data_IF_896388112208
#
_entry.id   IF_896388112208
#
_cell.length_a   1.000
_cell.length_b   1.000
_cell.length_c   1.000
_cell.angle_alpha   90.00
_cell.angle_beta   90.00
_cell.angle_gamma   90.00
#
_symmetry.space_group_name_H-M   'P 1'
#
loop_
_entity.id
_entity.type
_entity.pdbx_description
1 polymer ?
#
# COMPACT_ATOMS: atom_id res chain seq x y z
N UNK A 1 -4.61 -24.13 -7.63
CA UNK A 1 -5.45 -22.81 -7.97
C UNK A 1 -5.07 -22.01 -6.71
N UNK A 2 -5.32 -20.58 -7.04
CA UNK A 2 -5.11 -19.79 -5.71
C UNK A 2 -5.79 -18.27 -5.74
N UNK A 3 -7.56 -18.54 -5.79
CA UNK A 3 -8.58 -17.60 -5.90
C UNK A 3 -7.93 -16.26 -4.88
N UNK A 4 -8.87 -15.29 -5.47
CA UNK A 4 -8.54 -13.80 -4.87
C UNK A 4 -9.61 -13.42 -4.59
N UNK A 5 -9.40 -12.65 -2.46
CA UNK A 5 -10.60 -12.21 -2.14
C UNK A 5 -10.93 -10.87 -3.12
N UNK A 6 -12.23 -10.38 -3.06
CA UNK A 6 -12.46 -9.20 -3.86
C UNK A 6 -11.80 -7.51 -2.85
N UNK A 7 -11.34 -6.61 -3.70
CA UNK A 7 -10.58 -5.64 -3.24
C UNK A 7 -11.63 -4.75 -2.39
N UNK A 8 -12.92 -4.90 -2.20
CA UNK A 8 -14.02 -4.47 -1.71
C UNK A 8 -13.28 -4.75 -0.52
N UNK A 9 -13.00 -5.69 -0.27
CA UNK A 9 -13.21 -6.51 1.53
C UNK A 9 -11.62 -5.43 2.47
N UNK A 10 -12.28 -5.00 3.32
CA UNK A 10 -11.02 -4.73 4.34
C UNK A 10 -11.41 -5.10 5.56
N UNK A 11 -10.93 -6.47 5.76
CA UNK A 11 -10.89 -6.89 7.47
C UNK A 11 -10.46 -5.71 8.34
N UNK A 12 -9.75 -4.81 8.57
CA UNK A 12 -9.86 -3.82 9.45
C UNK A 12 -10.53 -2.95 9.44
N UNK A 13 -11.97 -3.14 9.49
CA UNK A 13 -12.73 -2.11 9.45
C UNK A 13 -13.05 -1.94 11.25
N UNK A 14 -12.93 -0.63 11.35
CA UNK A 14 -13.55 -0.22 12.48
C UNK A 14 -15.41 -0.19 12.58
N UNK A 15 -15.78 0.58 11.48
CA UNK A 15 -17.36 0.79 11.29
C UNK A 15 -18.00 -1.06 11.57
N UNK A 16 -18.85 -1.16 12.55
CA UNK A 16 -19.51 -2.14 12.52
C UNK A 16 -20.24 -2.70 11.43
N UNK A 17 -21.04 -1.98 10.54
CA UNK A 17 -21.38 -2.27 9.76
C UNK A 17 -20.83 -2.72 8.57
N UNK A 18 -20.04 -1.77 7.98
CA UNK A 18 -18.68 -2.22 6.90
C UNK A 18 -18.01 -3.32 7.49
N UNK A 19 -17.50 -3.69 8.47
CA UNK A 19 -16.97 -4.78 9.28
C UNK A 19 -17.80 -5.82 9.03
N UNK A 20 -19.54 -6.07 9.75
CA UNK A 20 -20.05 -7.05 9.12
C UNK A 20 -20.17 -7.24 7.90
N UNK A 21 -19.76 -6.54 6.73
CA UNK A 21 -20.40 -6.60 5.31
C UNK A 21 -19.20 -7.65 4.80
N UNK A 22 -17.82 -6.77 5.34
CA UNK A 22 -16.19 -7.46 4.66
C UNK A 22 -16.83 -8.70 5.04
N UNK A 23 -16.62 -9.20 6.57
CA UNK A 23 -16.40 -10.21 7.02
C UNK A 23 -17.25 -11.37 6.34
N UNK A 24 -18.12 -10.89 5.97
CA UNK A 24 -19.71 -11.91 5.38
C UNK A 24 -19.27 -12.01 3.95
N UNK A 25 -18.62 -11.02 3.32
CA UNK A 25 -18.17 -11.56 1.87
C UNK A 25 -17.10 -12.31 2.00
N UNK A 26 -16.47 -12.10 2.62
CA UNK A 26 -14.86 -13.18 2.96
C UNK A 26 -14.61 -14.41 3.34
N UNK A 27 -15.89 -14.77 4.20
CA UNK A 27 -16.48 -16.08 5.09
C UNK A 27 -17.31 -16.92 3.83
N UNK A 28 -18.22 -16.34 3.08
CA UNK A 28 -18.72 -16.91 2.13
C UNK A 28 -17.77 -16.78 0.97
N UNK A 29 -16.89 -16.15 0.24
CA UNK A 29 -15.48 -16.74 -0.32
C UNK A 29 -14.92 -17.91 0.05
N UNK A 30 -14.36 -17.96 1.21
CA UNK A 30 -13.70 -18.94 2.03
C UNK A 30 -14.61 -20.57 2.29
N UNK A 31 -15.96 -20.65 2.10
CA UNK A 31 -16.53 -21.68 2.24
C UNK A 31 -16.95 -22.22 0.97
N UNK A 32 -17.17 -20.78 -0.08
CA UNK A 32 -16.82 -21.48 -1.13
C UNK A 32 -15.43 -22.32 -1.91
N UNK A 33 -14.24 -21.71 -1.17
CA UNK A 33 -13.29 -22.36 -1.97
C UNK A 33 -13.29 -23.35 -1.05
N UNK A 34 -13.58 -24.02 0.10
CA UNK A 34 -13.49 -24.96 0.66
C UNK A 34 -14.63 -26.15 -0.40
N UNK A 35 -15.84 -25.67 -0.91
CA UNK A 35 -16.38 -26.06 -1.34
C UNK A 35 -16.06 -26.41 -3.19
N UNK A 36 -15.07 -26.33 -3.59
CA UNK A 36 -14.70 -26.27 -4.73
C UNK A 36 -13.16 -27.06 -4.40
N UNK A 37 -13.40 -27.32 -2.95
CA UNK A 37 -11.62 -28.36 -2.59
C UNK A 37 -10.44 -27.39 -2.85
N UNK A 38 -10.71 -26.29 -2.85
CA UNK A 38 -9.39 -25.00 -3.14
C UNK A 38 -8.78 -25.02 -1.49
N UNK A 39 -7.17 -25.63 -1.30
CA UNK A 39 -6.80 -25.13 0.37
C UNK A 39 -6.21 -23.62 0.34
N UNK A 40 -6.27 -23.26 -0.38
CA UNK A 40 -5.60 -21.26 -0.12
C UNK A 40 -6.65 -20.65 -0.70
N UNK A 41 -6.50 -19.23 0.08
CA UNK A 41 -6.85 -18.31 -0.55
C UNK A 41 -6.47 -16.66 -0.05
N UNK A 42 -6.16 -16.61 -1.07
CA UNK A 42 -5.21 -15.19 -1.44
C UNK A 42 -6.24 -13.77 -1.38
N UNK A 43 -5.92 -12.70 -0.35
CA UNK A 43 -6.27 -11.39 -0.30
C UNK A 43 -5.81 -10.34 0.63
N UNK A 44 -5.65 -9.20 0.54
CA UNK A 44 -5.18 -8.10 0.92
C UNK A 44 -5.32 -7.62 2.30
N UNK A 45 -4.89 -7.61 2.94
CA UNK A 45 -5.21 -7.91 4.40
C UNK A 45 -6.21 -6.66 4.84
N UNK A 46 -5.95 -5.39 4.12
CA UNK A 46 -7.01 -4.28 4.32
C UNK A 46 -5.98 -2.68 4.53
N UNK A 47 -7.02 -2.31 4.87
CA UNK A 47 -6.42 -0.70 5.34
C UNK A 47 -7.25 0.00 6.76
N UNK A 48 -6.30 0.65 7.76
CA UNK A 48 -6.31 1.28 8.59
C UNK A 48 -7.16 2.03 8.45
N UNK A 49 -7.49 3.10 7.48
CA UNK A 49 -8.15 3.87 7.20
C UNK A 49 -7.85 5.21 8.11
N UNK A 50 -6.80 5.71 8.67
CA UNK A 50 -6.17 6.56 9.73
C UNK A 50 -6.25 5.78 11.32
N UNK A 51 -6.93 5.23 11.42
CA UNK A 51 -7.01 4.10 12.67
C UNK A 51 -5.48 3.65 13.64
N UNK A 52 -5.50 3.36 15.08
CA UNK A 52 -3.82 2.95 14.87
C UNK A 52 -3.75 1.89 14.33
N UNK A 53 -2.76 1.46 13.76
CA UNK A 53 -1.87 0.36 13.30
C UNK A 53 -2.23 -0.73 13.61
N UNK A 54 -1.81 -1.09 14.96
CA UNK A 54 -1.46 -2.04 16.04
C UNK A 54 -3.37 -2.81 16.17
N UNK A 55 -4.35 -1.75 16.65
CA UNK A 55 -5.79 -1.93 16.34
C UNK A 55 -6.32 -2.54 15.62
N UNK A 56 -5.77 -2.08 14.13
CA UNK A 56 -6.33 -2.66 12.43
C UNK A 56 -5.81 -4.14 12.58
N UNK A 57 -4.45 -4.22 13.00
CA UNK A 57 -3.86 -5.57 12.60
C UNK A 57 -4.89 -6.53 13.35
N UNK A 58 -4.97 -6.29 14.92
CA UNK A 58 -6.10 -7.42 15.89
C UNK A 58 -7.28 -7.48 15.12
N UNK A 59 -7.51 -6.26 14.25
CA UNK A 59 -8.97 -6.56 13.85
C UNK A 59 -8.75 -7.51 12.82
N UNK A 60 -7.97 -7.54 12.07
CA UNK A 60 -7.89 -8.67 11.00
C UNK A 60 -7.49 -9.76 11.51
N UNK A 61 -6.51 -10.26 12.90
CA UNK A 61 -5.94 -11.53 13.07
C UNK A 61 -7.32 -12.14 13.61
N UNK A 62 -8.32 -11.18 14.68
CA UNK A 62 -9.56 -11.48 14.97
C UNK A 62 -10.35 -12.32 13.98
N UNK A 63 -10.61 -11.51 12.56
CA UNK A 63 -11.55 -11.93 11.93
C UNK A 63 -11.08 -13.21 11.27
N UNK A 64 -9.64 -13.58 11.30
CA UNK A 64 -9.05 -14.58 10.54
C UNK A 64 -9.51 -15.49 11.80
N UNK A 65 -9.11 -15.58 12.83
CA UNK A 65 -9.19 -16.72 13.93
C UNK A 65 -10.77 -16.97 13.84
N UNK A 66 -12.24 -15.58 13.47
CA UNK A 66 -13.21 -16.45 13.79
C UNK A 66 -13.48 -17.35 12.27
N UNK A 67 -12.91 -16.80 11.48
CA UNK A 67 -13.05 -17.13 9.90
C UNK A 67 -12.50 -18.44 10.30
N UNK A 68 -11.83 -19.02 10.09
CA UNK A 68 -10.93 -20.42 10.56
C UNK A 68 -11.79 -21.53 11.45
N UNK A 69 -12.30 -20.76 12.35
CA UNK A 69 -13.65 -21.36 13.68
C UNK A 69 -14.75 -21.85 12.33
N UNK A 70 -14.73 -20.99 11.59
CA UNK A 70 -16.05 -21.34 10.48
C UNK A 70 -15.90 -21.92 9.47
N UNK A 71 -14.67 -22.36 9.55
CA UNK A 71 -13.90 -23.43 8.00
C UNK A 71 -12.94 -24.08 8.81
N UNK A 72 -13.03 -25.41 7.52
CA UNK A 72 -12.20 -26.82 7.88
C UNK A 72 -10.67 -26.85 7.22
N UNK A 73 -9.97 -26.57 6.44
CA UNK A 73 -9.14 -26.42 5.65
C UNK A 73 -8.39 -25.47 5.06
N UNK A 74 -9.27 -24.34 4.24
CA UNK A 74 -8.88 -23.28 3.69
C UNK A 74 -7.83 -22.79 5.06
N UNK A 75 -6.51 -22.52 3.77
CA UNK A 75 -5.45 -21.23 4.56
C UNK A 75 -5.86 -19.96 4.08
N UNK A 76 -5.70 -18.94 4.82
CA UNK A 76 -5.47 -17.79 4.06
C UNK A 76 -4.58 -16.96 3.87
N UNK A 77 -4.28 -16.52 3.05
CA UNK A 77 -3.05 -15.87 2.49
C UNK A 77 -2.97 -14.83 2.40
N UNK A 78 -2.21 -14.13 3.09
CA UNK A 78 -1.67 -12.28 3.46
C UNK A 78 -1.10 -12.14 2.25
N UNK A 79 -1.39 -10.82 1.26
CA UNK A 79 -0.48 -10.44 0.67
C UNK A 79 0.21 -9.17 0.92
N UNK A 80 1.42 -9.30 0.46
CA UNK A 80 2.41 -7.96 0.65
C UNK A 80 1.77 -6.83 -0.12
N UNK A 81 1.51 -5.60 0.15
CA UNK A 81 1.01 -4.55 -0.72
C UNK A 81 1.94 -3.39 -1.00
N UNK A 82 1.54 -2.65 -2.16
CA UNK A 82 2.21 -1.44 -2.55
C UNK A 82 2.91 -0.67 -1.22
N UNK A 83 1.78 -0.03 -0.42
CA UNK A 83 1.93 0.82 0.65
C UNK A 83 0.72 2.32 0.41
N UNK A 84 0.09 2.58 -0.50
CA UNK A 84 -0.44 3.46 -0.67
C UNK A 84 -1.59 4.29 0.87
N UNK A 85 -0.94 4.66 0.84
CA UNK A 85 -1.92 5.75 2.20
C UNK A 85 -1.87 4.67 3.47
N UNK A 86 -3.09 4.02 4.11
CA UNK A 86 -2.98 3.44 4.84
C UNK A 86 -3.00 2.01 4.80
N UNK A 87 -2.91 1.57 3.88
CA UNK A 87 -3.40 0.29 3.08
C UNK A 87 -1.68 -1.08 4.73
N UNK A 88 -1.98 -2.12 5.26
CA UNK A 88 -1.68 -3.01 5.86
C UNK A 88 -1.18 -3.98 4.86
N UNK A 89 0.45 -4.27 5.19
CA UNK A 89 0.64 -5.40 4.66
C UNK A 89 2.29 -4.54 3.59
N UNK A 90 2.03 -3.33 3.96
CA UNK A 90 3.50 -2.68 2.90
C UNK A 90 4.84 -3.06 3.89
N UNK A 91 4.65 -3.58 5.19
CA UNK A 91 6.35 -3.94 5.65
C UNK A 91 6.06 -5.59 6.52
N UNK A 92 6.87 -5.80 6.05
CA UNK A 92 6.72 -7.63 6.79
C UNK A 92 6.68 -7.52 8.02
N UNK A 93 6.61 -6.65 9.28
CA UNK A 93 5.99 -6.59 10.13
C UNK A 93 4.65 -7.10 10.55
N UNK A 94 3.97 -5.85 9.68
CA UNK A 94 2.23 -6.20 9.63
C UNK A 94 2.38 -7.12 9.51
N UNK A 95 2.47 -8.45 8.36
CA UNK A 95 2.01 -9.42 8.13
C UNK A 95 2.39 -10.25 9.53
N UNK A 96 3.60 -10.09 9.99
CA UNK A 96 4.59 -10.97 11.33
C UNK A 96 3.28 -10.77 12.64
N UNK A 97 2.62 -9.35 12.41
CA UNK A 97 2.45 -9.53 13.70
C UNK A 97 0.82 -9.59 13.35
N UNK A 98 0.08 -9.62 12.21
CA UNK A 98 -1.23 -10.45 12.15
C UNK A 98 -0.77 -11.82 12.57
N UNK A 99 0.08 -12.80 11.79
CA UNK A 99 0.29 -14.19 11.95
C UNK A 99 0.88 -14.37 13.37
N UNK A 100 1.35 -13.47 14.30
CA UNK A 100 1.41 -13.62 15.59
C UNK A 100 0.32 -13.60 16.68
N UNK A 101 -0.87 -12.66 16.23
CA UNK A 101 -1.91 -13.20 16.58
C UNK A 101 -2.96 -14.07 16.26
N UNK A 102 -2.77 -15.16 15.15
CA UNK A 102 -3.99 -16.04 14.45
C UNK A 102 -3.55 -16.96 15.32
N UNK A 103 -4.57 -17.74 15.43
CA UNK A 103 -4.66 -19.28 16.98
C UNK A 103 -4.07 -20.19 15.98
N UNK A 104 -4.87 -20.26 15.00
CA UNK A 104 -4.28 -21.40 13.92
C UNK A 104 -3.37 -21.37 13.11
N UNK A 105 -1.90 -21.12 12.89
CA UNK A 105 -0.44 -21.19 12.38
C UNK A 105 -0.66 -21.84 11.29
N UNK A 106 -1.61 -23.18 11.05
CA UNK A 106 -1.00 -24.14 9.99
C UNK A 106 -2.22 -23.21 9.04
N UNK A 107 -2.73 -22.60 9.19
CA UNK A 107 -4.20 -22.03 8.13
C UNK A 107 -3.72 -20.55 8.01
N UNK A 108 -2.77 -19.86 8.31
CA UNK A 108 -1.97 -18.38 7.54
C UNK A 108 -1.02 -18.67 7.23
N UNK A 109 -1.00 -17.95 5.82
CA UNK A 109 0.60 -17.81 4.67
C UNK A 109 0.67 -16.52 4.64
N UNK A 110 2.02 -16.07 3.91
CA UNK A 110 2.24 -15.05 2.70
C UNK A 110 2.24 -15.15 1.29
N UNK A 111 1.25 -14.07 0.87
CA UNK A 111 1.53 -14.51 -0.58
C UNK A 111 2.94 -12.91 -1.15
N UNK A 112 3.70 -13.37 -1.31
CA UNK A 112 4.77 -12.25 -1.85
C UNK A 112 4.07 -11.82 -3.15
N UNK A 113 3.82 -10.51 -3.47
CA UNK A 113 3.81 -9.77 -4.74
C UNK A 113 4.74 -8.66 -5.31
N UNK A 114 5.49 -9.31 -6.35
CA UNK A 114 6.89 -8.15 -6.45
C UNK A 114 6.64 -7.31 -7.25
N UNK A 115 5.32 -7.12 -7.62
CA UNK A 115 5.34 -5.30 -7.92
C UNK A 115 5.12 -4.86 -6.73
N UNK A 116 4.60 -4.71 -5.82
CA UNK A 116 3.83 -4.51 -4.40
C UNK A 116 5.31 -4.64 -3.74
N UNK A 117 5.97 -5.15 -3.73
CA UNK A 117 7.31 -5.56 -2.69
C UNK A 117 8.26 -4.03 -3.02
N UNK A 118 8.20 -4.41 -4.36
CA UNK A 118 9.08 -2.76 -5.39
C UNK A 118 8.78 -1.94 -4.34
N UNK A 119 7.28 -1.52 -5.05
CA UNK A 119 6.47 0.02 -4.61
C UNK A 119 6.73 0.06 -3.22
N UNK A 120 6.36 -0.94 -2.59
CA UNK A 120 6.77 -0.77 -0.67
C UNK A 120 8.44 -0.07 -0.50
N UNK A 121 8.88 -0.50 -1.20
CA UNK A 121 10.64 -0.27 -0.84
C UNK A 121 11.47 -1.20 -0.89
N UNK A 122 10.88 -2.65 -1.24
CA UNK A 122 11.57 -3.93 -1.40
C UNK A 122 12.66 -4.19 -2.44
N UNK A 123 13.89 -3.76 -2.81
CA UNK A 123 14.48 -3.80 -4.06
C UNK A 123 14.83 -5.24 -4.40
N UNK A 124 14.49 -6.01 -5.74
CA UNK A 124 14.45 -7.11 -5.73
C UNK A 124 15.35 -7.19 -7.40
N UNK A 125 16.27 -6.34 -7.67
CA UNK A 125 16.88 -5.87 -9.13
C UNK A 125 17.90 -6.76 -8.88
N UNK A 126 18.79 -6.56 -8.17
CA UNK A 126 19.88 -7.22 -8.07
C UNK A 126 19.59 -8.70 -7.09
N UNK A 127 20.87 -9.69 -7.69
CA UNK A 127 21.10 -10.33 -6.72
C UNK A 127 21.10 -10.11 -5.46
N UNK A 128 22.14 -9.30 -5.15
CA UNK A 128 22.85 -8.71 -3.67
C UNK A 128 21.34 -7.94 -2.97
N UNK A 129 20.58 -7.06 -3.64
CA UNK A 129 19.10 -6.78 -3.34
C UNK A 129 18.11 -7.41 -3.00
N UNK A 130 17.94 -8.41 -3.61
CA UNK A 130 17.04 -9.50 -3.73
C UNK A 130 17.25 -10.59 -2.62
N UNK A 131 18.50 -11.11 -2.72
CA UNK A 131 19.01 -11.76 -1.14
C UNK A 131 18.70 -11.41 0.14
N UNK A 132 19.23 -9.65 0.27
CA UNK A 132 18.85 -9.28 1.50
C UNK A 132 17.47 -8.80 1.52
N UNK A 133 16.01 -8.80 1.01
CA UNK A 133 15.08 -9.20 0.65
C UNK A 133 14.65 -10.05 1.55
N UNK A 134 15.14 -11.45 0.50
CA UNK A 134 14.12 -12.61 1.04
C UNK A 134 14.78 -13.05 2.15
N UNK A 135 16.19 -12.65 2.48
CA UNK A 135 16.57 -12.92 4.58
C UNK A 135 15.92 -11.94 5.04
N UNK A 136 15.48 -10.87 4.91
CA UNK A 136 14.93 -9.93 5.38
C UNK A 136 13.69 -10.74 5.71
N UNK A 137 12.59 -10.91 4.77
CA UNK A 137 11.38 -12.10 4.98
C UNK A 137 11.75 -13.01 5.94
N UNK A 138 12.80 -13.93 5.62
CA UNK A 138 12.66 -15.21 6.61
C UNK A 138 12.78 -14.54 8.13
N UNK A 139 13.76 -13.43 8.29
CA UNK A 139 14.02 -12.93 9.68
C UNK A 139 12.44 -13.10 10.15
N UNK A 140 11.92 -11.83 9.61
CA UNK A 140 10.77 -11.17 9.90
C UNK A 140 9.69 -12.47 9.64
N UNK A 141 8.93 -12.90 8.94
CA UNK A 141 8.09 -13.50 8.87
C UNK A 141 8.18 -15.04 8.68
N UNK A 142 9.32 -15.68 7.92
CA UNK A 142 9.94 -16.74 7.76
C UNK A 142 9.54 -17.60 6.62
N UNK A 143 10.04 -18.28 5.47
CA UNK A 143 9.73 -18.39 4.68
C UNK A 143 8.58 -20.11 5.14
N UNK A 144 8.49 -20.45 6.10
CA UNK A 144 7.28 -21.87 6.13
C UNK A 144 6.07 -21.14 6.34
N UNK A 145 5.98 -19.79 5.90
CA UNK A 145 4.21 -19.01 5.80
C UNK A 145 4.89 -18.67 4.45
N UNK A 146 5.15 -18.72 3.68
CA UNK A 146 5.16 -18.45 1.96
C UNK A 146 4.18 -19.74 1.64
N UNK A 147 3.25 -19.30 0.71
CA UNK A 147 2.37 -19.95 0.15
C UNK A 147 1.99 -19.72 -0.81
N UNK A 148 2.35 -18.55 -1.65
CA UNK A 148 2.39 -17.98 -3.07
C UNK A 148 2.82 -16.88 -3.20
N UNK A 149 3.30 -16.57 -4.70
CA UNK A 149 4.05 -15.83 -5.30
C UNK A 149 2.91 -15.12 -6.33
N UNK A 150 2.66 -13.77 -6.72
CA UNK A 150 2.00 -13.03 -7.46
C UNK A 150 3.38 -12.40 -8.14
N UNK A 151 3.79 -12.66 -10.07
CA UNK A 151 4.66 -12.27 -10.34
C UNK A 151 4.45 -11.00 -11.41
N UNK A 152 3.82 -9.75 -11.02
CA UNK A 152 4.13 -8.48 -11.86
C UNK A 152 5.13 -7.43 -11.73
N UNK A 153 5.53 -7.08 -12.92
CA UNK A 153 6.64 -6.10 -12.85
C UNK A 153 5.73 -4.60 -12.65
N UNK A 154 6.41 -3.54 -12.63
CA UNK A 154 6.22 -2.62 -12.35
C UNK A 154 6.28 -1.02 -13.75
N UNK A 155 4.70 -0.74 -13.36
CA UNK A 155 5.02 0.56 -14.21
C UNK A 155 5.18 1.97 -13.49
N UNK A 156 5.47 1.78 -12.68
CA UNK A 156 5.44 2.36 -11.15
C UNK A 156 7.16 2.94 -11.50
N UNK A 157 7.92 3.33 -10.80
CA UNK A 157 9.38 3.32 -9.90
C UNK A 157 9.19 2.68 -8.68
N UNK A 158 10.44 2.32 -8.23
CA UNK A 158 10.75 1.89 -7.06
C UNK A 158 10.25 3.16 -6.19
N UNK A 159 10.02 2.48 -4.90
CA UNK A 159 9.42 3.00 -3.44
C UNK A 159 8.32 4.03 -3.75
N UNK A 160 7.31 3.48 -5.11
CA UNK A 160 6.49 4.84 -5.70
C UNK A 160 5.22 4.91 -4.82
N UNK A 161 5.03 3.94 -3.90
CA UNK A 161 3.75 3.43 -3.26
C UNK A 161 2.57 3.70 -4.31
N UNK A 162 2.54 3.20 -5.06
CA UNK A 162 1.94 2.79 -6.72
C UNK A 162 1.51 1.43 -7.03
N UNK A 163 0.60 0.60 -7.00
CA UNK A 163 0.42 -0.49 -7.42
C UNK A 163 -0.53 -0.28 -9.12
N UNK A 164 0.53 -0.31 -9.42
CA UNK A 164 0.32 -0.49 -10.79
C UNK A 164 0.88 -1.46 -12.03
N UNK A 165 0.58 -2.58 -11.71
CA UNK A 165 1.05 -3.58 -12.74
C UNK A 165 1.96 -3.62 -14.10
N UNK A 166 3.07 -4.02 -14.23
CA UNK A 166 3.81 -4.40 -15.84
C UNK A 166 3.82 -5.58 -16.47
N UNK A 167 3.88 -5.69 -17.24
CA UNK A 167 4.29 -7.17 -18.05
C UNK A 167 5.82 -7.83 -17.94
N UNK A 168 6.16 -8.85 -17.56
CA UNK A 168 7.41 -9.24 -17.17
C UNK A 168 8.47 -8.51 -18.47
N UNK A 169 9.29 -8.43 -17.18
CA UNK A 169 10.76 -7.38 -17.71
C UNK A 169 10.35 -5.98 -18.92
N UNK A 170 9.15 -5.54 -18.48
CA UNK A 170 8.63 -4.07 -19.65
C UNK A 170 9.34 -3.13 -18.88
N UNK A 171 9.12 -2.82 -17.33
CA UNK A 171 8.59 -2.46 -16.35
C UNK A 171 9.97 -1.81 -15.78
N UNK A 172 10.13 -1.11 -14.11
CA UNK A 172 10.91 -0.67 -13.63
C UNK A 172 11.63 -1.74 -12.77
N UNK A 173 10.79 -3.05 -12.32
CA UNK A 173 11.33 -3.75 -11.91
C UNK A 173 12.24 -4.67 -12.88
N UNK A 174 12.21 -5.00 -13.78
CA UNK A 174 12.80 -5.15 -14.91
C UNK A 174 12.87 -6.60 -15.16
N UNK A 175 13.59 -7.41 -16.04
CA UNK A 175 14.13 -8.97 -15.77
C UNK A 175 14.57 -9.59 -14.95
N UNK A 176 16.08 -9.36 -14.30
CA UNK A 176 16.83 -10.00 -13.56
C UNK A 176 16.02 -9.58 -11.84
N UNK A 177 14.56 -9.46 -11.68
CA UNK A 177 14.22 -9.78 -10.54
C UNK A 177 13.32 -10.99 -10.79
N UNK A 178 12.95 -11.14 -12.09
CA UNK A 178 12.28 -12.40 -12.40
C UNK A 178 13.05 -13.66 -12.65
N UNK A 179 14.36 -13.05 -13.05
CA UNK A 179 15.44 -14.34 -12.80
C UNK A 179 16.15 -14.77 -11.70
N UNK A 180 15.73 -13.70 -10.47
CA UNK A 180 16.05 -14.16 -9.07
C UNK A 180 14.76 -14.78 -8.28
N UNK A 181 13.54 -14.92 -8.78
CA UNK A 181 12.47 -15.48 -8.34
C UNK A 181 12.04 -17.09 -8.73
N UNK A 182 12.61 -17.30 -10.63
CA UNK A 182 12.29 -18.47 -10.69
C UNK A 182 13.62 -19.05 -10.41
N UNK A 183 14.67 -18.73 -10.31
CA UNK A 183 15.84 -19.42 -9.09
C UNK A 183 16.17 -19.86 -7.71
N UNK A 184 15.09 -19.31 -7.10
CA UNK A 184 14.73 -19.40 -5.40
C UNK A 184 14.26 -20.72 -5.26
N UNK A 185 15.07 -21.73 -4.42
CA UNK A 185 14.89 -22.54 -4.11
C UNK A 185 13.60 -23.15 -3.23
N UNK A 186 13.45 -22.18 -2.32
CA UNK A 186 12.25 -21.88 -1.21
C UNK A 186 10.92 -21.36 -2.22
N UNK A 187 10.90 -20.87 -3.47
CA UNK A 187 9.65 -20.87 -3.83
C UNK A 187 8.98 -22.24 -4.81
N UNK A 188 10.00 -23.05 -4.93
CA UNK A 188 9.47 -24.52 -5.74
C UNK A 188 8.37 -25.13 -5.28
N UNK A 189 7.60 -25.71 -6.26
CA UNK A 189 6.05 -26.37 -5.56
C UNK A 189 5.52 -25.61 -5.35
N UNK A 190 5.47 -24.04 -5.09
CA UNK A 190 4.35 -22.88 -4.65
C UNK A 190 3.92 -22.48 -6.05
N UNK A 191 2.34 -21.89 -6.01
CA UNK A 191 1.58 -21.46 -7.15
C UNK A 191 2.32 -20.19 -7.44
N UNK A 192 2.83 -19.57 -8.42
CA UNK A 192 2.91 -18.57 -8.95
C UNK A 192 2.38 -17.77 -10.05
N UNK A 193 1.51 -17.38 -9.66
CA UNK A 193 0.42 -16.40 -10.75
C UNK A 193 0.89 -15.38 -11.44
N UNK A 194 0.70 -14.60 -12.58
CA UNK A 194 0.34 -13.44 -13.53
C UNK A 194 -0.84 -12.74 -13.35
N UNK A 195 -0.43 -11.82 -12.70
CA UNK A 195 -1.90 -10.37 -12.45
C UNK A 195 -1.69 -9.15 -13.67
N UNK A 196 -0.33 -9.38 -14.71
CA UNK A 196 -0.27 -8.94 -15.70
C UNK A 196 -0.86 -8.11 -16.88
N UNK A 197 -1.12 -6.76 -17.06
CA UNK A 197 -2.14 -6.29 -17.95
C UNK A 197 -1.59 -7.29 -18.96
N UNK A 198 -3.43 -7.35 -19.75
CA UNK A 198 -3.50 -7.37 -21.22
C UNK A 198 -4.00 -6.36 -22.09
N UNK A 199 -3.10 -6.90 -23.41
CA UNK A 199 -3.27 -5.94 -24.47
C UNK A 199 -4.54 -5.27 -25.09
N UNK A 200 -5.52 -5.65 -24.51
CA UNK A 200 -7.30 -5.88 -24.96
C UNK A 200 -7.50 -7.23 -24.01
N UNK A 201 -8.16 -7.71 -24.55
CA UNK A 201 -8.67 -9.13 -24.43
C UNK A 201 -7.72 -10.48 -25.01
N UNK A 202 -6.21 -9.89 -25.70
CA UNK A 202 -5.67 -11.13 -25.73
C UNK A 202 -4.91 -11.94 -24.41
N UNK A 203 -5.25 -12.90 -24.55
CA UNK A 203 -5.00 -13.97 -23.08
C UNK A 203 -3.53 -14.41 -23.77
N UNK A 204 -3.03 -14.23 -25.04
CA UNK A 204 -2.17 -15.41 -25.12
C UNK A 204 -0.65 -13.98 -25.03
N UNK A 205 -1.03 -13.50 -24.38
CA UNK A 205 0.08 -12.36 -23.45
C UNK A 205 0.82 -13.48 -22.25
N UNK A 206 -0.05 -13.89 -21.42
CA UNK A 206 0.43 -14.96 -20.26
C UNK A 206 1.18 -16.13 -21.05
N UNK A 207 0.79 -16.53 -21.69
CA UNK A 207 0.94 -17.80 -22.59
C UNK A 207 2.95 -17.48 -22.87
N UNK A 208 2.84 -15.70 -23.06
CA UNK A 208 4.67 -16.09 -23.82
C UNK A 208 4.99 -15.73 -22.34
N UNK A 209 4.39 -15.23 -21.25
CA UNK A 209 5.42 -14.71 -20.53
C UNK A 209 5.51 -15.77 -19.47
N UNK A 210 4.69 -16.59 -19.33
CA UNK A 210 4.76 -17.87 -18.28
C UNK A 210 6.08 -18.42 -19.06
N UNK A 211 6.39 -18.51 -20.78
CA UNK A 211 7.60 -19.30 -21.11
C UNK A 211 8.65 -18.27 -21.37
N UNK A 212 8.17 -17.04 -21.03
CA UNK A 212 10.02 -16.23 -20.85
C UNK A 212 10.33 -16.70 -19.59
N UNK A 213 9.53 -16.47 -17.96
CA UNK A 213 9.63 -16.96 -16.67
C UNK A 213 10.19 -18.22 -17.34
N UNK A 214 9.64 -19.32 -17.81
CA UNK A 214 10.37 -20.34 -17.34
C UNK A 214 11.73 -20.41 -18.31
N UNK A 215 12.33 -19.61 -19.37
CA UNK A 215 13.42 -19.50 -20.15
C UNK A 215 14.75 -19.13 -19.21
N UNK A 216 13.74 -18.67 -18.27
CA UNK A 216 14.59 -17.56 -16.69
C UNK A 216 16.04 -19.02 -16.01
N UNK A 217 15.10 -20.01 -15.89
CA UNK A 217 15.54 -21.16 -15.22
C UNK A 217 17.13 -21.53 -15.54
N UNK A 218 17.63 -21.55 -14.35
CA UNK A 218 18.93 -22.37 -14.67
C UNK A 218 19.98 -21.33 -15.09
N UNK A 219 19.48 -19.75 -15.75
CA UNK A 219 20.45 -18.89 -16.33
C UNK A 219 20.75 -18.04 -15.30
N UNK A 220 22.05 -17.68 -15.32
CA UNK A 220 23.60 -17.17 -14.06
C UNK A 220 23.14 -15.31 -14.72
N UNK A 221 23.20 -14.23 -13.32
CA UNK A 221 23.65 -13.55 -13.91
C UNK A 221 24.41 -12.69 -14.87
N UNK A 222 25.24 -12.99 -14.92
CA UNK A 222 26.07 -12.79 -16.31
C UNK A 222 25.79 -13.77 -17.87
N UNK A 223 25.28 -14.60 -17.90
CA UNK A 223 25.46 -15.49 -18.76
C UNK A 223 24.46 -14.73 -19.62
N UNK A 224 25.22 -14.57 -20.71
CA UNK A 224 25.10 -13.92 -22.32
C UNK A 224 23.49 -14.30 -22.67
N UNK A 225 22.78 -15.10 -22.99
CA UNK A 225 21.87 -15.39 -23.03
C UNK A 225 20.76 -14.40 -21.92
N UNK A 226 20.88 -14.36 -21.21
CA UNK A 226 19.94 -13.88 -19.89
C UNK A 226 20.32 -12.11 -20.32
N UNK A 227 22.20 -11.64 -20.04
CA UNK A 227 22.12 -10.62 -20.71
C UNK A 227 21.29 -9.86 -21.68
N UNK A 228 21.08 -11.07 -22.91
CA UNK A 228 20.76 -10.18 -24.42
C UNK A 228 19.04 -9.89 -24.09
N UNK A 229 18.67 -10.69 -23.39
CA UNK A 229 16.83 -11.33 -22.97
C UNK A 229 16.49 -9.70 -22.18
N UNK A 230 17.57 -9.49 -21.52
CA UNK A 230 17.15 -8.67 -20.63
C UNK A 230 17.48 -6.93 -20.79
N UNK A 231 18.35 -6.85 -22.47
CA UNK A 231 18.27 -5.48 -23.27
C UNK A 231 17.21 -5.46 -23.66
N UNK A 232 16.75 -6.88 -24.34
CA UNK A 232 15.68 -6.30 -25.28
C UNK A 232 14.56 -5.96 -24.35
N UNK A 233 13.77 -6.76 -23.33
CA UNK A 233 13.06 -6.55 -22.48
C UNK A 233 12.81 -4.89 -21.97
N UNK A 234 14.18 -4.44 -21.32
CA UNK A 234 14.46 -3.57 -20.95
C UNK A 234 14.11 -2.43 -22.44
N UNK A 235 14.35 -2.42 -23.31
CA UNK A 235 14.71 -1.95 -24.51
C UNK A 235 12.84 -1.93 -25.24
N UNK A 236 12.34 -2.81 -25.03
CA UNK A 236 10.54 -2.91 -25.12
C UNK A 236 9.79 -1.53 -24.47
N UNK A 237 10.27 -2.18 -22.86
CA UNK A 237 9.71 -1.23 -22.08
C UNK A 237 9.98 0.20 -22.24
N UNK A 238 11.34 0.78 -22.77
CA UNK A 238 12.33 2.26 -22.43
C UNK A 238 10.73 3.29 -22.74
N UNK A 239 10.20 3.33 -24.12
CA UNK A 239 9.81 4.43 -24.00
C UNK A 239 8.30 4.74 -23.45
N UNK A 240 7.52 3.57 -22.77
CA UNK A 240 6.32 3.66 -21.58
C UNK A 240 7.17 4.46 -20.42
N UNK A 241 8.43 3.61 -19.84
CA UNK A 241 9.65 4.08 -18.64
C UNK A 241 9.63 5.32 -19.03
N UNK A 242 10.05 5.88 -20.23
CA UNK A 242 10.25 7.55 -20.62
C UNK A 242 9.18 8.35 -20.08
N UNK A 243 7.99 7.95 -20.64
CA UNK A 243 6.77 8.62 -20.72
C UNK A 243 6.23 8.83 -18.68
N UNK A 244 6.58 7.91 -18.19
CA UNK A 244 6.22 7.86 -16.74
C UNK A 244 7.16 8.63 -16.12
N UNK A 245 8.32 8.54 -16.53
CA UNK A 245 9.56 9.73 -15.67
C UNK A 245 9.63 11.41 -16.05
N UNK A 246 9.30 11.64 -17.37
CA UNK A 246 9.02 13.12 -17.68
C UNK A 246 7.37 13.31 -17.01
N UNK A 247 6.42 12.72 -16.60
CA UNK A 247 5.36 13.09 -16.22
C UNK A 247 5.58 13.19 -14.58
N UNK A 248 6.48 12.33 -13.82
CA UNK A 248 7.21 12.66 -12.27
C UNK A 248 7.56 13.91 -12.39
N UNK A 249 8.37 14.13 -13.23
CA UNK A 249 9.40 15.24 -13.20
C UNK A 249 8.40 16.54 -13.77
N UNK A 250 7.60 16.92 -14.36
CA UNK A 250 6.68 17.43 -14.59
C UNK A 250 6.15 17.60 -12.94
N UNK A 251 5.38 16.97 -12.65
CA UNK A 251 5.12 17.24 -11.22
C UNK A 251 5.64 17.15 -10.34
N UNK A 252 6.87 17.09 -10.18
CA UNK A 252 8.09 17.38 -9.20
C UNK A 252 8.27 19.01 -9.68
N UNK A 253 8.48 19.59 -10.36
CA UNK A 253 8.82 20.95 -11.21
C UNK A 253 7.24 22.05 -10.38
N UNK A 254 6.16 21.48 -10.85
CA UNK A 254 4.84 22.20 -10.24
C UNK A 254 4.94 21.49 -8.66
N UNK A 255 4.69 21.20 -8.43
CA UNK A 255 5.01 21.00 -6.54
C UNK A 255 5.83 22.08 -5.95
N UNK A 256 7.13 21.98 -6.59
CA UNK A 256 8.63 23.15 -5.98
C UNK A 256 7.74 24.82 -7.05
N UNK A 257 6.80 24.74 -7.64
CA UNK A 257 6.61 26.40 -8.13
C UNK A 257 5.20 26.32 -7.24
N UNK A 258 4.88 25.71 -6.87
CA UNK A 258 3.57 25.65 -5.88
C UNK A 258 4.05 26.07 -4.59
N UNK A 259 5.04 25.69 -3.69
CA UNK A 259 5.11 25.40 -2.79
C UNK A 259 6.27 27.07 -2.74
N UNK A 260 7.00 27.19 -3.95
CA UNK A 260 8.06 28.70 -3.63
C UNK A 260 6.70 29.96 -3.79
N UNK A 261 5.31 29.89 -4.66
CA UNK A 261 4.46 30.89 -4.79
C UNK A 261 3.67 30.85 -3.20
N UNK A 262 3.55 29.91 -2.33
CA UNK A 262 2.48 29.51 -0.83
C UNK A 262 3.97 30.29 -0.11
N UNK A 263 4.86 30.22 0.04
CA UNK A 263 6.23 30.70 0.67
C UNK A 263 6.34 32.06 0.71
N UNK A 264 6.15 32.83 -0.60
CA UNK A 264 5.90 33.77 -1.00
C UNK A 264 5.65 35.09 -0.85
N UNK A 265 3.77 34.11 -0.50
CA UNK A 265 2.46 34.66 -0.23
C UNK A 265 2.61 34.66 1.33
N UNK A 266 2.65 33.88 2.03
CA UNK A 266 3.47 33.95 3.71
C UNK A 266 4.29 35.07 3.89
N UNK A 267 5.39 35.20 3.57
CA UNK A 267 6.45 36.18 3.49
C UNK A 267 5.20 37.73 3.02
N UNK A 268 4.95 38.04 2.34
CA UNK A 268 3.91 38.96 1.89
C UNK A 268 3.08 39.38 3.02
N UNK A 269 2.31 38.40 3.01
CA UNK A 269 1.02 38.73 4.17
C UNK A 269 2.12 38.51 5.66
N UNK A 270 3.20 38.46 6.30
CA UNK A 270 3.88 38.52 7.24
C UNK A 270 4.70 40.03 7.45
N UNK A 271 4.40 40.64 6.32
CA UNK A 271 5.49 42.17 5.74
C UNK A 271 4.51 42.83 5.92
N UNK A 272 3.21 42.64 5.46
CA UNK A 272 1.68 43.62 5.54
C UNK A 272 1.11 43.55 6.99
N UNK A 273 1.59 42.52 7.92
CA UNK A 273 1.16 42.54 9.18
C UNK A 273 2.18 43.31 10.14
N UNK A 274 3.45 43.79 9.89
CA UNK A 274 4.49 43.89 10.45
C UNK A 274 4.18 45.61 10.28
N UNK A 275 3.90 46.05 8.82
CA UNK A 275 3.53 47.02 8.56
C UNK A 275 2.26 47.95 8.82
N UNK A 276 0.93 47.03 9.30
CA UNK A 276 -0.17 47.35 9.92
C UNK A 276 0.38 47.56 11.90
N UNK A 277 0.93 46.80 12.25
CA UNK A 277 1.17 46.97 13.35
C UNK A 277 2.12 48.13 14.12
N UNK A 278 3.19 48.45 12.83
CA UNK A 278 3.67 50.19 13.26
C UNK A 278 2.68 51.03 12.79
N UNK A 279 1.15 51.48 12.25
CA UNK A 279 0.78 52.07 12.16
C UNK A 279 -0.07 52.52 13.21
N UNK A 280 -0.27 51.24 14.38
CA UNK A 280 -1.09 51.22 15.19
C UNK A 280 -0.54 51.52 16.34
N UNK A 281 0.52 51.56 16.47
CA UNK A 281 1.17 52.54 17.72
C UNK A 281 1.86 53.76 17.41
N UNK A 282 0.83 55.08 16.60
CA UNK A 282 0.91 55.91 16.58
C UNK A 282 -0.38 56.79 16.76
N UNK A 283 -1.54 55.80 17.67
CA UNK A 283 -2.52 56.87 18.26
C UNK A 283 -2.81 56.27 19.74
N UNK A 284 -2.01 57.30 20.14
CA UNK A 284 -1.93 57.75 21.88
C UNK A 284 -3.04 58.38 22.22
N UNK A 285 -4.38 56.96 22.85
CA UNK A 285 -4.94 57.88 24.12
C UNK A 285 -4.31 58.24 24.92
N UNK A 286 -5.12 59.30 26.00
CA UNK A 286 -4.28 59.69 27.25
C UNK A 286 -4.97 58.69 28.51
N UNK A 287 -4.33 58.79 29.29
CA UNK A 287 -4.70 58.01 30.60
C UNK A 287 -6.13 58.78 30.95
N UNK A 288 -6.70 57.84 31.82
CA UNK A 288 -7.33 57.65 33.23
C UNK A 288 -8.14 56.89 33.45
N UNK A 289 -6.83 56.91 35.27
CA UNK A 289 -8.03 56.21 36.38
C UNK A 289 -9.32 55.75 36.96
N UNK A 290 -9.23 54.56 37.39
CA UNK A 290 -10.16 54.48 38.29
C UNK A 290 -10.94 53.51 38.85
N UNK A 291 -10.78 52.37 39.73
CA UNK A 291 -11.47 51.75 40.85
C UNK A 291 -12.53 50.96 39.99
N UNK A 292 -12.51 49.51 40.51
CA UNK A 292 -13.21 48.95 41.64
C UNK A 292 -15.05 48.91 41.48
N UNK A 293 -16.20 47.99 41.25
CA UNK A 293 -16.32 47.20 42.21
C UNK A 293 -17.99 46.26 41.71
N UNK A 294 -17.40 45.05 42.41
CA UNK A 294 -18.59 44.19 42.72
C UNK A 294 -20.14 44.60 42.26
N UNK A 295 -20.19 43.27 41.01
CA UNK A 295 -21.94 42.79 42.06
C UNK A 295 -23.15 42.40 40.80
N UNK A 296 -23.55 41.29 41.28
CA UNK A 296 -24.86 41.10 40.52
C UNK A 296 -25.43 40.11 39.71
N UNK A 297 -25.48 38.60 39.82
CA UNK A 297 -26.17 37.81 39.52
C UNK A 297 -27.43 38.09 38.35
N UNK A 298 -27.80 36.91 37.79
CA UNK A 298 -29.23 36.46 37.49
C UNK A 298 -29.29 36.27 35.70
N UNK A 299 -29.67 35.45 35.30
CA UNK A 299 -30.76 34.72 34.29
C UNK A 299 -30.83 35.49 32.79
N UNK A 300 -31.05 34.63 31.96
CA UNK A 300 -32.33 33.86 31.84
C UNK A 300 -32.18 32.95 30.15
N UNK A 301 -32.26 31.82 30.76
CA UNK A 301 -32.96 31.20 29.06
C UNK A 301 -33.08 31.87 27.65
N UNK A 302 -33.51 30.67 26.54
CA UNK A 302 -33.78 30.23 25.39
C UNK A 302 -32.21 29.50 24.71
N UNK A 303 -33.09 28.03 25.21
CA UNK A 303 -33.88 27.78 23.98
C UNK A 303 -33.65 27.42 22.16
N UNK A 304 -33.10 26.25 22.04
CA UNK A 304 -33.93 25.26 20.96
C UNK A 304 -33.62 25.06 19.64
N UNK A 305 -33.98 24.25 18.77
CA UNK A 305 -34.05 23.54 17.53
C UNK A 305 -32.29 23.55 16.76
N UNK A 306 -31.51 22.55 16.09
CA UNK A 306 -32.24 21.26 16.02
C UNK A 306 -32.39 21.63 14.41
N UNK A 307 -31.10 20.68 13.58
CA UNK A 307 -30.80 20.27 12.42
C UNK A 307 -31.18 20.89 11.25
N UNK A 308 -30.73 19.77 10.03
CA UNK A 308 -30.42 19.72 8.62
C UNK A 308 -29.45 21.12 8.29
N UNK A 309 -28.73 21.15 7.24
CA UNK A 309 -28.33 19.84 6.17
C UNK A 309 -27.15 20.03 5.54
N UNK A 310 -26.67 18.54 5.11
CA UNK A 310 -26.63 18.26 3.48
C UNK A 310 -24.58 19.22 3.94
N UNK A 311 -24.05 18.05 4.14
CA UNK A 311 -22.11 18.23 3.79
C UNK A 311 -22.20 17.03 2.72
N UNK A 312 -22.04 17.36 1.26
CA UNK A 312 -20.93 16.61 0.28
C UNK A 312 -20.17 17.85 -0.11
N UNK A 313 -18.50 16.38 -0.61
CA UNK A 313 -17.45 16.44 -1.38
C UNK A 313 -16.75 18.18 -0.84
N UNK A 314 -15.65 17.59 0.00
CA UNK A 314 -14.57 18.00 -0.92
C UNK A 314 -13.51 18.18 0.63
N UNK A 315 -12.68 16.54 0.90
CA UNK A 315 -11.11 17.11 1.08
C UNK A 315 -10.31 16.41 0.78
N UNK A 316 -9.47 16.89 -0.32
CA UNK A 316 -8.08 16.56 -0.27
C UNK A 316 -7.25 16.56 1.07
N UNK A 317 -7.06 15.79 1.97
CA UNK A 317 -6.69 15.89 2.95
C UNK A 317 -4.89 15.02 2.90
N UNK A 318 -3.98 16.13 2.63
CA UNK A 318 -2.97 15.61 2.64
C UNK A 318 -3.00 15.68 4.13
N UNK A 319 -2.91 14.53 4.62
CA UNK A 319 -2.58 13.81 5.74
C UNK A 319 -1.14 13.11 5.88
N UNK A 320 -0.52 13.45 6.48
CA UNK A 320 1.07 13.57 7.06
C UNK A 320 1.35 11.72 7.06
N UNK A 321 1.79 11.63 5.78
CA UNK A 321 2.65 10.42 5.95
C UNK A 321 3.12 9.86 7.07
N UNK A 322 2.47 8.96 7.77
CA UNK A 322 2.69 7.94 8.87
C UNK A 322 3.48 6.63 7.16
N UNK A 323 4.50 6.78 6.68
CA UNK A 323 5.02 6.53 5.95
C UNK A 323 5.38 4.99 5.82
N UNK A 324 5.03 4.22 4.93
CA UNK A 324 5.63 3.35 4.73
C UNK A 324 7.56 2.75 4.91
N UNK A 325 7.82 4.04 4.67
CA UNK A 325 9.37 4.32 4.50
C UNK A 325 10.12 4.04 5.82
N UNK A 326 10.58 2.85 5.57
CA UNK A 326 11.86 2.26 6.88
C UNK A 326 13.02 2.91 6.72
N UNK A 327 13.74 3.03 7.52
CA UNK A 327 15.43 3.45 7.57
C UNK A 327 16.16 2.78 7.07
N UNK A 328 16.21 2.62 5.57
CA UNK A 328 17.85 1.76 5.08
C UNK A 328 18.28 2.46 4.21
#
# INVERSE_FOLDING_TARGET
MLPHGSYLVNLAQKDKEKATKAYTSFIDDLKRAELLDIGLFNFHPGSSLGEPRDEAIERIANALNRAHKETSFVKTVLETMAGQGNVIGCKFEDLRDIIALVEDKSRVGVCIDTCHSFSAGYDLRSPEAYGAVMKEFDEVIGFKYLSALHLNDSKAPFNSHRDLHQNIGLGFLGLSAFRNVMNTKEFHDLPMVLETPLAGDDVSVWAKEIKLLESLVGLEADDPTFLALEKEYADKGAAERKVVLDKLEKKEVEKEEKEAKKKEKVEKKAAKDKLKDDKTKKKTPKKTTTAAKKGGKATKDISDSDSSELSELETESDSDASSCGGKH
#
